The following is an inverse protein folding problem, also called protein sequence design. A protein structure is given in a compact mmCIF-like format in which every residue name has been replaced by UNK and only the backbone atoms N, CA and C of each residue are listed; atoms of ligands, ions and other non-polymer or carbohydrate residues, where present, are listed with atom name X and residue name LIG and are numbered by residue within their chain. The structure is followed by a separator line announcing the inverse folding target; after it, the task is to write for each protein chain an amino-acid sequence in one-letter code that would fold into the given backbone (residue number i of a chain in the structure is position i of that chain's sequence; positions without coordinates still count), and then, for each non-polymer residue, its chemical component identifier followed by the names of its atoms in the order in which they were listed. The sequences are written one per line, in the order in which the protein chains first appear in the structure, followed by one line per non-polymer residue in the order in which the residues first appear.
data_IF_903517156329
#
_entry.id   IF_903517156329
#
_cell.length_a   1.000
_cell.length_b   1.000
_cell.length_c   1.000
_cell.angle_alpha   90.00
_cell.angle_beta   90.00
_cell.angle_gamma   90.00
#
_symmetry.space_group_name_H-M   'P 1'
#
loop_
_entity.id
_entity.type
_entity.pdbx_description
1 polymer ?
#
# COMPACT_ATOMS: atom_id res chain seq x y z
N UNK A 1 -4.35 -0.49 28.93
CA UNK A 1 -2.64 -0.86 28.98
C UNK A 1 -1.72 0.06 28.70
N UNK A 2 -0.83 -0.17 29.56
CA UNK A 2 0.55 1.25 29.03
C UNK A 2 1.54 -0.41 28.29
N UNK A 3 2.41 0.29 27.80
CA UNK A 3 3.84 -0.27 27.40
C UNK A 3 4.36 -0.96 28.74
N UNK A 4 4.79 -0.30 30.11
CA UNK A 4 5.06 -0.67 31.25
C UNK A 4 4.27 -1.67 31.92
N UNK A 5 2.98 -1.83 31.76
CA UNK A 5 1.78 -2.95 32.26
C UNK A 5 1.75 -4.06 31.73
N UNK A 6 2.43 -3.46 30.42
CA UNK A 6 2.10 -4.74 29.51
C UNK A 6 3.45 -5.79 29.43
N UNK A 7 4.46 -5.25 29.64
CA UNK A 7 5.72 -6.05 29.72
C UNK A 7 5.57 -6.61 31.13
N UNK A 8 5.84 -5.42 32.29
CA UNK A 8 5.82 -6.59 33.64
C UNK A 8 4.79 -8.06 33.72
N UNK A 9 4.32 -8.43 32.46
CA UNK A 9 3.53 -9.86 32.61
C UNK A 9 4.29 -10.45 31.33
N UNK A 10 5.66 -10.07 30.99
CA UNK A 10 6.73 -10.70 29.86
C UNK A 10 7.60 -11.41 30.91
N UNK A 11 8.05 -12.22 30.29
CA UNK A 11 9.38 -12.67 30.67
C UNK A 11 10.70 -12.51 29.97
N UNK A 12 11.65 -12.48 30.19
CA UNK A 12 13.01 -12.51 29.35
C UNK A 12 13.28 -10.86 28.70
N UNK A 13 12.52 -10.11 29.63
CA UNK A 13 12.34 -9.01 28.56
C UNK A 13 13.98 -8.42 28.28
N UNK A 14 13.64 -7.90 27.22
CA UNK A 14 15.12 -6.98 26.79
C UNK A 14 14.77 -5.91 25.52
N UNK A 15 15.15 -4.51 26.56
CA UNK A 15 15.47 -3.29 25.90
C UNK A 15 16.49 -3.29 24.26
N UNK A 16 15.87 -3.16 23.42
CA UNK A 16 16.80 -2.64 21.91
C UNK A 16 16.60 -1.72 21.71
N UNK A 17 17.09 -0.84 20.85
CA UNK A 17 17.24 0.39 19.87
C UNK A 17 15.98 0.72 19.56
N UNK A 18 15.02 -0.68 18.97
CA UNK A 18 13.73 -0.37 17.80
C UNK A 18 12.51 -1.02 18.80
N UNK A 19 12.49 -0.87 19.66
CA UNK A 19 11.76 -1.36 21.06
C UNK A 19 12.12 -2.79 21.81
N UNK A 20 10.71 -3.81 22.22
CA UNK A 20 11.27 -4.55 23.15
C UNK A 20 11.48 -5.66 22.64
N UNK A 21 12.23 -6.87 22.84
CA UNK A 21 11.96 -7.89 22.87
C UNK A 21 11.75 -8.77 24.20
N UNK A 22 10.89 -9.69 24.24
CA UNK A 22 10.21 -10.64 25.00
C UNK A 22 10.45 -12.05 24.71
N UNK A 23 9.97 -13.06 25.61
CA UNK A 23 9.52 -14.42 25.44
C UNK A 23 8.25 -14.27 25.12
N UNK A 24 7.74 -14.86 23.81
CA UNK A 24 6.34 -15.30 24.05
C UNK A 24 5.89 -16.53 24.77
N UNK A 25 4.38 -15.69 25.76
CA UNK A 25 4.01 -16.76 26.18
C UNK A 25 2.59 -17.85 25.94
N UNK A 26 2.34 -17.22 24.03
CA UNK A 26 1.22 -18.08 23.80
C UNK A 26 2.14 -19.77 23.56
N UNK A 27 3.50 -19.92 23.46
CA UNK A 27 4.45 -20.78 23.13
C UNK A 27 5.32 -21.29 23.60
N UNK A 28 6.25 -22.40 24.49
CA UNK A 28 7.41 -22.46 25.09
C UNK A 28 8.69 -21.91 24.43
N UNK A 29 8.67 -20.82 24.79
CA UNK A 29 9.28 -19.85 24.00
C UNK A 29 11.22 -19.97 24.37
N UNK A 30 12.43 -20.57 23.77
CA UNK A 30 13.24 -20.45 24.53
C UNK A 30 14.61 -18.84 24.18
N UNK A 31 14.31 -18.33 22.72
CA UNK A 31 14.67 -16.91 22.67
C UNK A 31 14.01 -16.28 22.14
N UNK A 32 13.65 -14.95 22.92
CA UNK A 32 12.95 -14.14 22.90
C UNK A 32 12.47 -13.47 21.62
N UNK A 33 11.08 -14.28 20.85
CA UNK A 33 10.58 -14.10 20.05
C UNK A 33 9.12 -13.26 19.54
N UNK A 34 8.83 -12.77 20.67
CA UNK A 34 8.09 -11.67 20.91
C UNK A 34 8.50 -10.00 20.98
N UNK A 35 8.51 -9.35 19.70
CA UNK A 35 8.35 -7.69 19.66
C UNK A 35 7.71 -6.61 19.93
N UNK A 36 7.61 -6.45 20.62
CA UNK A 36 6.75 -5.09 21.62
C UNK A 36 7.45 -3.74 21.38
N UNK A 37 6.49 -2.92 20.94
CA UNK A 37 6.35 -1.62 20.43
C UNK A 37 5.23 -0.61 20.89
N UNK A 38 5.82 0.86 21.09
CA UNK A 38 4.96 2.02 21.00
C UNK A 38 4.03 2.09 19.61
N UNK A 39 2.80 2.07 19.43
CA UNK A 39 2.17 2.81 18.23
C UNK A 39 1.49 3.82 19.08
N UNK A 40 0.85 4.73 17.84
CA UNK A 40 0.06 6.25 17.74
C UNK A 40 -1.03 5.90 18.58
N UNK A 41 -1.63 4.42 18.35
CA UNK A 41 -2.85 4.29 18.62
C UNK A 41 -2.99 3.22 20.18
N UNK A 42 -2.42 2.42 20.47
CA UNK A 42 -1.71 1.72 21.24
C UNK A 42 -0.44 0.98 20.56
N UNK A 43 -0.43 -0.71 21.65
CA UNK A 43 0.81 -1.75 21.61
C UNK A 43 0.87 -2.51 20.31
N UNK A 44 2.39 -2.58 19.78
CA UNK A 44 2.06 -3.54 18.75
C UNK A 44 3.19 -4.46 19.03
N UNK A 45 2.29 -5.76 18.85
CA UNK A 45 2.68 -6.84 19.51
C UNK A 45 3.05 -7.93 18.01
N UNK A 46 4.08 -8.23 18.10
CA UNK A 46 4.21 -9.49 16.60
C UNK A 46 5.96 -10.71 17.44
N UNK A 47 4.71 -12.21 17.47
CA UNK A 47 5.44 -12.78 17.12
C UNK A 47 6.16 -13.73 16.31
N UNK A 48 7.88 -13.89 16.24
CA UNK A 48 8.16 -13.89 15.04
C UNK A 48 8.20 -15.73 14.42
N UNK A 49 7.92 -16.13 15.43
CA UNK A 49 7.62 -17.61 15.15
C UNK A 49 6.09 -18.44 14.93
N UNK A 50 5.28 -17.27 14.84
CA UNK A 50 3.94 -17.40 13.71
C UNK A 50 2.73 -17.49 14.97
N UNK A 51 2.77 -17.43 16.10
CA UNK A 51 2.00 -16.71 16.98
C UNK A 51 0.57 -15.74 16.72
N UNK A 52 -0.12 -15.81 16.86
CA UNK A 52 -1.05 -14.50 16.29
C UNK A 52 -1.56 -13.71 17.90
N UNK A 53 -1.64 -12.30 17.31
CA UNK A 53 -1.63 -10.81 18.40
C UNK A 53 -3.21 -11.79 19.85
N UNK A 54 -3.90 -12.63 19.11
CA UNK A 54 -5.37 -13.17 20.13
C UNK A 54 -4.54 -13.95 21.11
N UNK A 55 -3.86 -15.32 20.58
CA UNK A 55 -2.94 -16.43 21.31
C UNK A 55 -2.37 -15.72 22.36
N UNK A 56 -1.78 -14.36 21.76
CA UNK A 56 -0.71 -13.48 22.96
C UNK A 56 -1.28 -13.21 23.62
N UNK A 57 -2.48 -12.15 23.87
CA UNK A 57 -3.01 -11.39 24.77
C UNK A 57 -4.39 -12.57 25.69
N UNK A 58 -4.31 -13.71 24.94
CA UNK A 58 -5.09 -14.59 25.74
C UNK A 58 -4.04 -15.19 26.85
N UNK A 59 -3.00 -15.68 26.44
CA UNK A 59 -2.18 -16.32 27.34
C UNK A 59 -1.71 -15.88 28.29
N UNK A 60 -1.94 -14.11 28.36
CA UNK A 60 -1.85 -13.42 29.49
C UNK A 60 -3.14 -12.76 30.10
N UNK A 61 -4.57 -13.49 30.19
CA UNK A 61 -5.30 -12.94 30.20
C UNK A 61 -5.92 -11.27 30.03
N UNK A 62 -5.56 -11.68 29.13
CA UNK A 62 -5.69 -9.73 28.08
C UNK A 62 -7.04 -10.10 26.86
N UNK A 63 -7.53 -9.13 26.61
CA UNK A 63 -8.55 -9.44 25.24
C UNK A 63 -7.55 -8.11 24.21
N UNK A 64 -7.74 -8.12 23.15
CA UNK A 64 -7.32 -7.55 22.19
C UNK A 64 -7.54 -5.77 21.99
N UNK A 65 -8.33 -5.63 22.77
CA UNK A 65 -8.97 -4.31 22.98
C UNK A 65 -8.29 -3.53 23.82
N UNK A 66 -7.84 -4.71 24.92
CA UNK A 66 -6.78 -3.94 26.07
C UNK A 66 -5.15 -3.33 25.65
N UNK A 67 -4.79 -3.80 24.07
CA UNK A 67 -3.87 -3.15 23.45
C UNK A 67 -3.96 -1.41 23.23
N UNK A 68 -5.03 -1.16 22.95
CA UNK A 68 -5.04 0.15 22.36
C UNK A 68 -5.46 1.22 23.60
N UNK A 69 -4.52 2.21 23.24
CA UNK A 69 -4.84 3.22 24.55
C UNK A 69 -5.93 3.96 24.95
N UNK A 70 -6.87 3.91 23.75
CA UNK A 70 -8.27 4.48 24.47
C UNK A 70 -9.47 3.33 24.35
N UNK A 71 -8.99 2.14 24.99
CA UNK A 71 -9.09 1.10 25.57
C UNK A 71 -10.26 1.59 26.79
N UNK A 72 -11.45 1.46 26.67
CA UNK A 72 -11.96 2.27 28.17
C UNK A 72 -12.61 3.77 28.37
N UNK A 73 -11.96 4.07 27.20
CA UNK A 73 -12.50 5.88 27.34
C UNK A 73 -13.78 5.44 26.41
N UNK A 74 -14.87 6.58 26.87
CA UNK A 74 -16.47 6.44 26.45
C UNK A 74 -16.29 6.68 24.82
N UNK A 75 -16.98 6.73 24.14
CA UNK A 75 -16.96 6.94 22.35
C UNK A 75 -17.17 7.83 21.86
N UNK A 76 -17.35 9.00 23.27
CA UNK A 76 -17.39 10.08 22.84
C UNK A 76 -16.15 11.06 22.74
N UNK A 77 -14.87 10.50 24.09
CA UNK A 77 -13.60 10.91 24.15
C UNK A 77 -12.44 10.25 23.25
N UNK A 78 -13.03 9.30 22.29
CA UNK A 78 -12.65 8.21 21.29
C UNK A 78 -11.56 9.14 20.17
N UNK A 79 -10.38 9.56 20.11
CA UNK A 79 -10.18 10.38 18.40
C UNK A 79 -11.40 10.04 17.52
N UNK A 80 -11.93 10.59 16.83
CA UNK A 80 -12.42 10.21 16.18
C UNK A 80 -11.42 10.06 15.03
N UNK A 81 -12.09 8.74 14.17
CA UNK A 81 -10.46 8.45 13.29
C UNK A 81 -10.32 9.58 12.04
N UNK A 82 -9.11 9.70 11.97
CA UNK A 82 -9.05 11.30 11.13
C UNK A 82 -9.62 10.85 9.67
N UNK A 83 -10.75 11.66 9.46
CA UNK A 83 -10.81 11.17 8.27
C UNK A 83 -9.86 11.55 6.71
N UNK A 84 -9.71 10.01 6.23
CA UNK A 84 -8.97 10.03 5.21
C UNK A 84 -9.64 11.32 4.09
N UNK A 85 -8.36 11.95 3.49
CA UNK A 85 -9.04 12.96 2.68
C UNK A 85 -9.36 12.29 1.59
N UNK A 86 -10.90 12.73 1.30
CA UNK A 86 -11.42 12.18 -0.16
C UNK A 86 -10.11 12.27 -1.39
N UNK A 87 -9.86 11.16 -1.69
CA UNK A 87 -9.15 11.19 -2.89
C UNK A 87 -10.13 11.97 -4.15
N UNK A 88 -9.92 12.95 -4.73
CA UNK A 88 -10.05 13.79 -5.84
C UNK A 88 -10.35 13.16 -7.04
N UNK A 89 -11.41 11.91 -7.64
CA UNK A 89 -11.16 11.07 -8.43
C UNK A 89 -10.97 12.14 -10.01
N UNK A 90 -11.64 13.25 -9.68
CA UNK A 90 -12.11 13.60 -11.09
C UNK A 90 -10.03 14.69 -11.27
N UNK A 91 -9.51 14.79 -10.25
CA UNK A 91 -7.83 14.94 -10.65
C UNK A 91 -7.26 13.83 -10.87
N UNK A 92 -7.36 12.79 -10.65
CA UNK A 92 -6.32 11.74 -10.38
C UNK A 92 -6.85 11.20 -11.92
N UNK A 93 -7.94 11.39 -12.40
CA UNK A 93 -8.20 10.83 -13.79
C UNK A 93 -7.88 11.75 -14.86
N UNK A 94 -7.67 12.63 -14.44
CA UNK A 94 -7.32 14.14 -15.36
C UNK A 94 -5.65 13.79 -15.71
N UNK A 95 -5.24 13.26 -14.68
CA UNK A 95 -3.96 13.06 -14.55
C UNK A 95 -3.32 12.14 -15.23
N UNK A 96 -4.02 10.93 -15.10
CA UNK A 96 -4.03 9.34 -15.93
C UNK A 96 -4.18 10.03 -17.43
N UNK A 97 -5.31 10.02 -17.64
CA UNK A 97 -5.67 10.69 -18.88
C UNK A 97 -4.68 11.30 -19.85
N UNK A 98 -4.05 12.33 -19.29
CA UNK A 98 -3.08 13.54 -19.82
C UNK A 98 -1.66 12.92 -19.65
N UNK A 99 -1.44 11.57 -18.96
CA UNK A 99 -0.24 10.34 -19.11
C UNK A 99 -0.34 9.70 -20.16
N UNK A 100 -1.41 9.15 -20.56
CA UNK A 100 -1.61 8.47 -21.29
C UNK A 100 -1.92 8.85 -22.73
N UNK A 101 -2.44 10.78 -22.77
CA UNK A 101 -1.70 11.20 -24.09
C UNK A 101 -0.51 11.70 -24.63
N UNK A 102 0.03 11.67 -23.83
CA UNK A 102 1.59 11.71 -23.29
C UNK A 102 1.88 10.47 -24.24
N UNK A 103 1.95 8.79 -23.83
CA UNK A 103 2.75 7.74 -24.08
C UNK A 103 2.27 7.87 -25.26
N UNK A 104 0.25 7.70 -25.69
CA UNK A 104 -0.05 7.76 -27.34
C UNK A 104 0.28 8.32 -28.02
N UNK A 105 0.74 9.37 -28.35
CA UNK A 105 1.61 10.98 -29.30
C UNK A 105 2.69 10.34 -29.48
N UNK A 106 3.86 10.10 -28.71
CA UNK A 106 5.16 9.34 -28.70
C UNK A 106 4.67 8.33 -29.38
N UNK A 107 4.72 7.21 -28.93
CA UNK A 107 4.33 5.81 -29.47
C UNK A 107 3.49 5.93 -31.13
N UNK A 108 3.36 6.54 -31.24
CA UNK A 108 2.72 7.38 -32.45
C UNK A 108 3.54 7.68 -33.25
N UNK A 109 4.29 8.47 -33.17
CA UNK A 109 5.26 9.27 -33.30
C UNK A 109 5.97 8.15 -34.22
N UNK A 110 7.04 7.44 -33.01
CA UNK A 110 7.80 6.55 -33.07
C UNK A 110 7.23 5.68 -33.99
N UNK A 111 5.91 4.93 -34.40
CA UNK A 111 5.68 3.70 -35.22
C UNK A 111 5.63 4.15 -36.48
N UNK A 112 5.05 5.80 -36.56
CA UNK A 112 4.93 6.45 -37.90
C UNK A 112 6.11 6.66 -38.53
N UNK A 113 7.10 6.73 -37.97
CA UNK A 113 8.28 6.98 -38.55
C UNK A 113 9.26 5.62 -38.77
N UNK A 114 9.19 4.39 -38.07
CA UNK A 114 9.10 3.30 -38.61
C UNK A 114 8.72 2.66 -39.79
N UNK A 115 8.16 2.83 -40.35
CA UNK A 115 6.77 2.64 -41.59
C UNK A 115 8.01 3.26 -42.55
N UNK A 116 8.52 4.10 -42.78
CA UNK A 116 9.33 4.78 -44.10
C UNK A 116 10.85 4.23 -43.79
N UNK A 117 11.04 3.18 -42.93
CA UNK A 117 13.05 2.85 -42.95
C UNK A 117 13.53 2.21 -43.95
N UNK A 118 14.36 2.62 -44.52
CA UNK A 118 14.77 1.38 -45.31
C UNK A 118 16.24 0.96 -44.76
N UNK A 119 15.99 -0.48 -43.81
CA UNK A 119 17.00 -1.24 -43.31
C UNK A 119 17.95 -2.35 -43.92
N UNK A 120 17.86 -1.83 -45.45
CA UNK A 120 18.78 -3.20 -46.27
C UNK A 120 20.37 -2.42 -46.04
N UNK A 121 20.73 -1.44 -45.32
CA UNK A 121 22.54 -1.51 -44.93
C UNK A 121 22.99 -1.14 -43.39
N UNK A 122 21.52 -1.64 -42.77
CA UNK A 122 21.66 -1.61 -41.07
C UNK A 122 22.51 -2.94 -40.82
N UNK A 123 23.47 -2.22 -39.75
CA UNK A 123 24.06 -3.35 -39.03
C UNK A 123 23.09 -4.08 -37.98
N UNK A 124 23.59 -4.91 -37.72
CA UNK A 124 22.32 -5.68 -36.23
C UNK A 124 22.34 -4.97 -35.22
N UNK A 125 23.22 -3.97 -34.22
CA UNK A 125 23.48 -3.70 -33.51
C UNK A 125 22.34 -2.55 -33.54
N UNK A 126 21.98 -1.53 -34.92
CA UNK A 126 21.03 -0.42 -35.03
C UNK A 126 19.40 -0.99 -35.30
N UNK A 127 19.40 -2.49 -36.23
CA UNK A 127 17.88 -2.96 -36.39
C UNK A 127 18.01 -3.23 -34.83
N UNK A 128 18.09 -3.94 -34.07
CA UNK A 128 18.19 -4.07 -32.46
C UNK A 128 17.68 -3.18 -31.98
N UNK A 129 18.38 -1.80 -31.97
CA UNK A 129 17.93 -0.83 -31.40
C UNK A 129 16.95 -0.39 -31.73
N UNK A 130 16.37 -0.11 -33.40
CA UNK A 130 15.03 0.00 -33.54
C UNK A 130 13.61 -0.33 -33.14
N UNK A 131 14.22 -2.32 -33.50
CA UNK A 131 13.06 -2.96 -32.93
C UNK A 131 12.88 -2.81 -31.36
N UNK A 132 13.99 -2.63 -31.28
CA UNK A 132 13.58 -1.85 -29.01
C UNK A 132 12.62 -0.95 -28.92
N UNK A 133 12.96 -0.14 -29.95
CA UNK A 133 12.15 1.20 -29.75
C UNK A 133 10.78 1.22 -29.91
N UNK A 134 10.59 0.29 -31.26
CA UNK A 134 9.20 -0.12 -31.76
C UNK A 134 8.44 -0.70 -31.02
N UNK A 135 8.97 -1.80 -30.17
CA UNK A 135 8.73 -2.83 -29.41
C UNK A 135 8.20 -2.00 -28.06
N UNK A 136 8.89 -1.05 -27.62
CA UNK A 136 8.46 0.12 -26.26
C UNK A 136 7.30 0.97 -26.83
N UNK A 137 7.61 1.34 -28.24
CA UNK A 137 6.25 2.16 -28.54
C UNK A 137 4.79 1.52 -28.69
N UNK A 138 4.73 0.19 -29.04
CA UNK A 138 3.51 -0.74 -28.62
C UNK A 138 3.08 -0.48 -27.17
N UNK A 139 4.46 -0.93 -26.37
CA UNK A 139 3.57 -1.31 -24.98
C UNK A 139 3.35 0.14 -24.58
N UNK A 140 3.53 1.50 -24.62
CA UNK A 140 3.21 2.84 -24.35
C UNK A 140 1.56 2.81 -25.14
N UNK A 141 1.40 2.61 -26.15
CA UNK A 141 0.08 2.22 -26.41
C UNK A 141 -0.68 1.74 -25.80
N UNK A 142 -0.47 0.15 -25.52
CA UNK A 142 -1.27 0.00 -24.47
C UNK A 142 -1.64 0.11 -23.33
N UNK A 143 0.20 0.89 -22.38
CA UNK A 143 -0.38 1.44 -21.40
C UNK A 143 -1.50 2.52 -21.58
N UNK A 144 -1.19 3.68 -22.29
CA UNK A 144 -2.16 4.75 -22.65
C UNK A 144 -3.48 4.32 -22.35
N UNK A 145 -3.98 3.42 -23.69
CA UNK A 145 -5.17 2.62 -23.62
C UNK A 145 -5.76 2.12 -21.76
N UNK A 146 -5.28 1.34 -21.39
CA UNK A 146 -5.18 1.24 -20.01
C UNK A 146 -4.97 2.30 -18.80
N UNK A 147 -4.74 3.40 -19.27
CA UNK A 147 -4.71 4.54 -18.61
C UNK A 147 -6.16 5.12 -18.71
N UNK A 148 -6.71 5.32 -20.02
CA UNK A 148 -7.38 5.63 -20.15
C UNK A 148 -8.94 5.13 -20.39
N UNK A 149 -8.68 4.06 -19.98
CA UNK A 149 -10.27 3.27 -19.62
C UNK A 149 -9.94 3.46 -18.07
N UNK A 150 -8.89 3.80 -17.16
CA UNK A 150 -9.46 3.54 -15.29
C UNK A 150 -9.19 5.27 -15.50
N UNK A 151 -8.99 5.88 -16.22
CA UNK A 151 -8.98 7.77 -15.82
C UNK A 151 -10.96 7.66 -16.09
N UNK A 152 -11.56 6.87 -17.49
CA UNK A 152 -12.84 7.22 -18.11
C UNK A 152 -13.53 6.37 -16.48
N UNK A 153 -13.58 5.02 -15.94
CA UNK A 153 -13.89 4.42 -14.72
C UNK A 153 -14.09 5.54 -13.27
N UNK A 154 -13.04 6.19 -13.04
CA UNK A 154 -12.59 7.48 -12.04
C UNK A 154 -13.89 8.15 -12.32
N UNK A 155 -14.22 8.67 -13.59
CA UNK A 155 -14.89 9.81 -13.89
C UNK A 155 -16.40 9.33 -13.79
N UNK A 156 -16.59 8.36 -14.40
CA UNK A 156 -17.87 7.90 -13.59
C UNK A 156 -18.72 7.27 -12.77
N UNK A 157 -17.49 6.99 -11.79
CA UNK A 157 -17.67 6.77 -10.48
C UNK A 157 -17.78 7.61 -9.29
N UNK A 158 -17.18 8.92 -9.48
CA UNK A 158 -16.86 10.59 -9.36
C UNK A 158 -18.36 11.05 -9.68
N UNK A 159 -19.23 10.72 -11.08
CA UNK A 159 -20.24 11.46 -11.26
C UNK A 159 -21.37 10.97 -10.70
N UNK A 160 -21.65 9.05 -10.21
CA UNK A 160 -22.64 8.53 -9.64
C UNK A 160 -22.51 9.44 -8.21
N UNK A 161 -20.98 9.43 -7.83
CA UNK A 161 -21.76 9.98 -6.05
C UNK A 161 -21.93 10.95 -6.09
N UNK A 162 -21.46 12.10 -7.13
CA UNK A 162 -22.07 13.55 -6.93
C UNK A 162 -23.77 13.81 -7.63
N UNK A 163 -24.51 12.51 -8.23
CA UNK A 163 -25.83 12.73 -7.97
C UNK A 163 -26.18 12.83 -6.77
N UNK A 164 -26.96 13.53 -5.99
CA UNK A 164 -27.87 13.26 -5.11
C UNK A 164 -29.15 11.88 -5.58
N UNK A 165 -29.04 11.24 -4.86
CA UNK A 165 -30.41 10.07 -5.10
C UNK A 165 -31.21 10.92 -5.40
N UNK A 166 -31.51 11.06 -6.97
CA UNK A 166 -32.88 11.28 -7.54
C UNK A 166 -34.26 10.93 -6.93
N UNK A 167 -35.10 11.10 -6.34
CA UNK A 167 -36.34 11.07 -5.57
C UNK A 167 -36.04 9.48 -4.92
#
# INVERSE_FOLDING_TARGET
MTLGEFIAKLDGVRATPRGILALCPSHPDRRQSLSVNEGERGLLVKCWAGCTTAEIVAAMELRLCDLFYDAGLPRQSRPRPLAHPRRDRNRIAFQLRFHGDKLFLRAQAVLDAAKDLDIATWTEGQLNQALGAVAKAYTDRERADLLDQVAFGLRSRALEKGSPHAA
#
